data_IF_624046674360
#
_entry.id   IF_624046674360
#
_cell.length_a   1.000
_cell.length_b   1.000
_cell.length_c   1.000
_cell.angle_alpha   90.00
_cell.angle_beta   90.00
_cell.angle_gamma   90.00
#
_symmetry.space_group_name_H-M   'P 1'
#
loop_
_entity.id
_entity.type
_entity.pdbx_description
1 polymer ?
#
# COMPACT_ATOMS: atom_id res chain seq x y z
N UNK A 1 12.85 -33.51 7.19
CA UNK A 1 11.45 -34.20 7.83
C UNK A 1 10.45 -32.93 7.88
N UNK A 2 9.98 -32.56 6.97
CA UNK A 2 8.77 -31.42 7.12
C UNK A 2 7.18 -31.60 7.33
N UNK A 3 7.18 -31.00 8.93
CA UNK A 3 6.21 -31.63 9.33
C UNK A 3 4.81 -30.80 8.36
N UNK A 4 4.06 -31.77 8.16
CA UNK A 4 2.56 -31.39 7.07
C UNK A 4 1.83 -30.18 8.21
N UNK A 5 2.47 -29.08 8.41
CA UNK A 5 1.20 -27.86 8.50
C UNK A 5 0.02 -28.36 7.91
N UNK A 6 -0.78 -29.00 8.72
CA UNK A 6 -2.13 -28.89 8.19
C UNK A 6 -2.83 -27.66 7.51
N UNK A 7 -2.68 -27.18 6.12
CA UNK A 7 -3.57 -26.14 5.87
C UNK A 7 -4.90 -26.14 6.37
N UNK A 8 -5.42 -24.94 7.13
CA UNK A 8 -6.85 -24.52 7.11
C UNK A 8 -7.32 -24.55 5.47
N UNK A 9 -8.20 -25.40 5.48
CA UNK A 9 -8.86 -25.63 4.41
C UNK A 9 -9.20 -24.21 3.81
N UNK A 10 -8.64 -23.83 2.48
CA UNK A 10 -9.25 -22.07 2.22
C UNK A 10 -11.02 -22.15 1.80
N UNK A 11 -11.33 -21.30 2.73
CA UNK A 11 -12.79 -21.12 2.83
C UNK A 11 -13.33 -20.03 1.60
N UNK A 12 -13.53 -20.49 0.62
CA UNK A 12 -14.16 -19.72 -0.83
C UNK A 12 -15.27 -18.94 -0.30
N UNK A 13 -15.46 -17.43 -0.85
CA UNK A 13 -16.37 -16.39 -0.38
C UNK A 13 -16.72 -15.91 -1.34
N UNK A 14 -18.04 -15.08 -1.17
CA UNK A 14 -18.07 -14.29 -2.63
C UNK A 14 -17.26 -12.78 -2.51
N UNK A 15 -16.73 -12.50 -0.97
CA UNK A 15 -15.42 -11.85 -0.89
C UNK A 15 -14.22 -11.77 -1.85
N UNK A 16 -14.14 -13.31 -2.20
CA UNK A 16 -12.59 -13.30 -2.66
C UNK A 16 -13.20 -12.88 -4.60
N UNK A 17 -14.11 -13.04 -4.75
CA UNK A 17 -14.36 -12.49 -6.12
C UNK A 17 -14.70 -10.97 -6.68
N UNK A 18 -14.68 -10.57 -5.20
CA UNK A 18 -15.34 -9.09 -4.99
C UNK A 18 -13.28 -8.66 -5.08
N UNK A 19 -12.60 -8.80 -4.36
CA UNK A 19 -10.87 -8.71 -4.36
C UNK A 19 -10.36 -8.97 -5.88
N UNK A 20 -10.76 -9.95 -6.70
CA UNK A 20 -10.12 -10.79 -7.46
C UNK A 20 -9.74 -8.96 -8.48
N UNK A 21 -10.89 -7.72 -8.28
CA UNK A 21 -9.99 -6.69 -8.98
C UNK A 21 -9.85 -5.48 -8.21
N UNK A 22 -9.25 -6.05 -7.10
CA UNK A 22 -8.57 -4.82 -6.40
C UNK A 22 -7.04 -4.22 -6.71
N UNK A 23 -6.44 -5.21 -7.13
CA UNK A 23 -5.07 -4.97 -7.83
C UNK A 23 -5.01 -4.56 -9.01
N UNK A 24 -5.89 -4.26 -9.70
CA UNK A 24 -6.07 -3.28 -11.60
C UNK A 24 -6.96 -2.07 -10.35
N UNK A 25 -7.54 -2.36 -10.18
CA UNK A 25 -7.84 -0.74 -9.56
C UNK A 25 -7.01 0.57 -8.85
N UNK A 26 -5.93 -0.52 -7.95
CA UNK A 26 -4.50 0.18 -7.61
C UNK A 26 -3.57 0.86 -8.67
N UNK A 27 -3.72 -0.52 -9.88
CA UNK A 27 -2.69 -0.56 -10.73
C UNK A 27 -3.28 0.84 -11.69
N UNK A 28 -4.29 0.82 -12.08
CA UNK A 28 -5.08 1.80 -12.54
C UNK A 28 -5.11 3.17 -12.06
N UNK A 29 -5.08 3.21 -10.40
CA UNK A 29 -5.05 4.48 -10.14
C UNK A 29 -3.22 4.89 -10.48
N UNK A 30 -2.08 4.33 -10.61
CA UNK A 30 -1.00 4.95 -10.52
C UNK A 30 -0.63 5.00 -12.00
N UNK A 31 -1.48 3.98 -12.97
CA UNK A 31 -1.23 4.63 -14.74
C UNK A 31 -1.71 5.79 -14.97
N UNK A 32 -3.05 5.76 -14.97
CA UNK A 32 -4.58 7.14 -15.37
C UNK A 32 -4.23 8.17 -14.66
N UNK A 33 -3.42 8.01 -13.42
CA UNK A 33 -3.76 9.58 -12.24
C UNK A 33 -2.51 9.96 -11.91
N UNK A 34 -1.25 9.33 -11.66
CA UNK A 34 -0.26 9.09 -10.33
C UNK A 34 0.95 9.85 -11.56
N UNK A 35 0.88 8.63 -12.36
CA UNK A 35 2.36 8.46 -13.42
C UNK A 35 1.87 10.41 -13.86
N UNK A 36 0.93 10.10 -14.80
CA UNK A 36 0.73 11.52 -15.85
C UNK A 36 0.96 12.97 -15.33
N UNK A 37 0.17 12.81 -13.71
CA UNK A 37 0.42 13.80 -13.07
C UNK A 37 1.84 14.26 -12.65
N UNK A 38 2.39 13.14 -11.95
CA UNK A 38 3.90 13.03 -11.65
C UNK A 38 4.64 14.10 -13.01
N UNK A 39 4.40 13.10 -14.43
CA UNK A 39 5.17 13.92 -15.53
C UNK A 39 4.80 14.92 -15.85
N UNK A 40 3.61 15.56 -16.03
CA UNK A 40 2.89 16.96 -16.13
C UNK A 40 4.21 18.36 -15.43
N UNK A 41 4.12 17.61 -13.64
CA UNK A 41 4.43 18.33 -12.83
C UNK A 41 6.24 18.54 -13.28
N UNK A 42 6.86 17.67 -13.05
CA UNK A 42 8.22 17.62 -14.00
C UNK A 42 8.37 18.16 -15.20
N UNK A 43 7.43 18.27 -16.05
CA UNK A 43 7.42 19.44 -17.25
C UNK A 43 7.59 20.29 -17.12
N UNK A 44 6.59 20.98 -16.15
CA UNK A 44 6.72 22.23 -15.78
C UNK A 44 7.73 22.68 -15.28
N UNK A 45 8.41 21.86 -14.34
CA UNK A 45 9.85 22.46 -13.38
C UNK A 45 10.50 22.46 -14.71
N UNK A 46 10.71 21.54 -15.76
CA UNK A 46 11.43 21.88 -16.75
C UNK A 46 11.67 22.90 -17.95
N UNK A 47 10.08 23.67 -18.08
CA UNK A 47 9.75 24.32 -18.76
C UNK A 47 10.09 26.04 -18.41
N UNK A 48 10.43 25.64 -16.91
CA UNK A 48 10.72 26.88 -16.26
C UNK A 48 11.91 27.00 -16.17
N UNK A 49 12.79 26.21 -15.65
CA UNK A 49 14.37 26.03 -16.12
C UNK A 49 14.98 26.60 -17.47
N UNK A 50 14.51 26.37 -18.55
CA UNK A 50 14.85 26.25 -20.25
C UNK A 50 14.21 28.26 -20.21
N UNK A 51 13.46 28.67 -19.40
CA UNK A 51 13.34 30.29 -19.74
C UNK A 51 14.27 30.83 -20.07
N UNK A 52 14.66 31.59 -20.74
CA UNK A 52 15.83 32.84 -21.84
C UNK A 52 15.12 34.45 -20.91
N UNK A 53 14.13 34.18 -20.79
CA UNK A 53 13.23 35.76 -20.57
C UNK A 53 13.36 36.11 -18.93
N UNK A 54 14.11 35.13 -17.65
CA UNK A 54 14.29 35.74 -16.66
C UNK A 54 15.20 35.60 -16.20
N UNK A 55 15.89 36.23 -14.80
CA UNK A 55 17.09 35.89 -14.36
C UNK A 55 17.69 34.36 -13.73
N UNK A 56 18.63 33.97 -13.92
CA UNK A 56 19.00 32.57 -12.60
C UNK A 56 18.76 32.41 -11.23
N UNK A 57 18.65 33.43 -10.62
CA UNK A 57 18.22 33.50 -9.62
C UNK A 57 16.77 33.08 -9.17
N UNK A 58 16.13 33.85 -10.11
CA UNK A 58 14.52 34.01 -10.04
C UNK A 58 14.21 32.57 -10.57
N UNK A 59 15.01 31.87 -11.89
CA UNK A 59 14.58 30.52 -11.94
C UNK A 59 15.00 29.77 -11.01
N UNK A 60 16.02 29.64 -10.68
CA UNK A 60 16.53 28.50 -9.15
C UNK A 60 15.25 29.01 -8.06
N UNK A 61 14.79 29.54 -7.94
CA UNK A 61 13.71 30.19 -6.78
C UNK A 61 12.08 29.35 -7.22
N UNK A 62 11.81 29.89 -8.40
CA UNK A 62 10.79 29.12 -9.25
C UNK A 62 10.80 27.53 -9.17
N UNK A 63 11.75 27.10 -9.44
CA UNK A 63 12.34 25.72 -9.94
C UNK A 63 12.10 25.11 -8.47
N UNK A 64 12.82 25.42 -7.67
CA UNK A 64 12.77 24.90 -6.29
C UNK A 64 11.10 25.00 -5.44
N UNK A 65 10.57 25.74 -5.72
CA UNK A 65 8.73 25.90 -5.57
C UNK A 65 8.10 25.27 -6.18
N UNK A 66 8.50 24.54 -7.62
CA UNK A 66 7.63 23.60 -8.25
C UNK A 66 8.19 22.47 -7.81
N UNK A 67 9.72 21.84 -7.46
CA UNK A 67 10.12 20.78 -7.05
C UNK A 67 9.39 20.26 -5.31
N UNK A 68 8.94 21.59 -5.06
CA UNK A 68 8.67 21.19 -3.25
C UNK A 68 6.62 20.73 -3.82
N UNK A 69 6.51 21.21 -4.76
CA UNK A 69 4.87 20.99 -5.09
C UNK A 69 4.96 19.44 -5.30
N UNK A 70 5.71 19.09 -6.51
CA UNK A 70 5.92 18.02 -6.58
C UNK A 70 5.95 16.52 -5.75
N UNK A 71 6.95 17.07 -4.71
CA UNK A 71 7.18 16.13 -3.90
C UNK A 71 6.07 16.09 -2.60
N UNK A 72 5.45 17.11 -2.45
CA UNK A 72 3.94 17.08 -1.84
C UNK A 72 3.01 16.41 -2.58
N UNK A 73 2.96 16.62 -3.81
CA UNK A 73 1.94 15.76 -5.08
C UNK A 73 2.50 14.42 -4.61
N UNK A 74 3.63 13.85 -4.38
CA UNK A 74 4.32 12.77 -4.57
C UNK A 74 3.64 11.93 -3.09
N UNK A 75 3.88 12.83 -2.31
CA UNK A 75 3.04 12.47 -1.27
C UNK A 75 1.56 12.13 -0.54
N UNK A 76 0.94 12.61 -1.10
CA UNK A 76 -0.45 12.92 -1.31
C UNK A 76 -0.82 11.56 -2.11
N UNK A 77 -0.05 11.51 -3.18
CA UNK A 77 -0.19 9.64 -3.59
C UNK A 77 -0.05 8.73 -3.08
N UNK A 78 0.85 8.74 -2.54
CA UNK A 78 1.63 8.15 -1.48
C UNK A 78 0.47 7.42 -0.57
N UNK A 79 -0.01 8.64 -0.12
CA UNK A 79 -1.32 8.36 1.02
C UNK A 79 -2.80 8.01 0.37
N UNK A 80 -2.91 8.09 -0.86
CA UNK A 80 -3.81 7.43 -1.80
C UNK A 80 -3.83 6.51 -1.99
N UNK A 81 -2.60 5.93 -2.08
CA UNK A 81 -2.26 4.73 -2.09
C UNK A 81 -2.65 3.45 -1.48
N UNK A 82 -1.92 4.05 -0.46
CA UNK A 82 -2.06 3.62 1.40
C UNK A 82 -3.39 3.73 1.40
N UNK A 83 -4.66 4.54 1.52
CA UNK A 83 -5.80 4.39 1.65
C UNK A 83 -6.69 3.58 0.95
N UNK A 84 -6.48 3.73 -0.77
CA UNK A 84 -6.95 2.81 -1.67
C UNK A 84 -6.62 1.09 -0.60
N UNK A 85 -5.76 0.61 -0.89
CA UNK A 85 -4.85 -0.77 -0.01
C UNK A 85 -5.72 -0.92 1.06
N UNK A 86 -5.96 0.34 2.22
CA UNK A 86 -6.45 -0.29 3.63
C UNK A 86 -8.31 -0.29 3.28
N UNK A 87 -8.32 0.26 2.95
CA UNK A 87 -9.81 -0.05 2.26
C UNK A 87 -10.28 -1.31 1.88
N UNK A 88 -9.55 -1.89 0.72
CA UNK A 88 -9.36 -3.08 0.37
C UNK A 88 -9.77 -3.57 1.28
N UNK A 89 -8.15 -4.37 1.86
CA UNK A 89 -7.91 -5.21 2.76
C UNK A 89 -8.96 -5.44 4.17
N UNK A 90 -8.98 -3.97 4.69
CA UNK A 90 -10.23 -3.90 5.88
C UNK A 90 -11.79 -4.66 5.21
N UNK A 91 -12.16 -4.20 3.84
CA UNK A 91 -13.12 -4.84 3.18
C UNK A 91 -13.76 -6.20 3.37
N UNK A 92 -12.59 -6.34 2.92
CA UNK A 92 -11.71 -8.08 2.67
C UNK A 92 -11.72 -8.88 3.85
N UNK A 93 -11.01 -8.63 4.66
CA UNK A 93 -10.95 -9.46 6.06
C UNK A 93 -12.61 -9.11 7.29
N UNK A 94 -13.34 -7.84 6.83
CA UNK A 94 -14.74 -7.82 7.10
C UNK A 94 -15.59 -8.75 6.45
N UNK A 95 -15.49 -8.60 5.29
CA UNK A 95 -16.28 -9.57 4.73
C UNK A 95 -16.49 -11.00 4.96
N UNK A 96 -14.98 -11.71 5.10
CA UNK A 96 -14.48 -12.74 5.76
C UNK A 96 -15.14 -13.29 7.12
N UNK A 97 -14.97 -12.13 7.67
CA UNK A 97 -15.29 -12.30 9.26
C UNK A 97 -16.95 -12.80 9.30
N UNK A 98 -17.52 -12.29 8.27
CA UNK A 98 -19.03 -11.77 8.30
C UNK A 98 -19.57 -13.51 7.93
N UNK A 99 -18.70 -13.58 6.56
CA UNK A 99 -19.23 -14.93 6.26
C UNK A 99 -18.92 -16.18 6.94
N UNK A 100 -17.75 -16.38 7.49
CA UNK A 100 -17.06 -17.39 8.50
C UNK A 100 -18.07 -17.69 9.61
N UNK A 101 -18.15 -16.90 10.55
CA UNK A 101 -18.69 -16.87 11.19
C UNK A 101 -20.38 -16.52 11.42
N UNK A 102 -20.68 -16.64 10.51
CA UNK A 102 -22.50 -17.31 10.55
C UNK A 102 -22.87 -17.69 9.25
N UNK A 103 -22.65 -19.59 9.25
CA UNK A 103 -22.40 -20.76 8.26
C UNK A 103 -23.78 -20.85 8.02
N UNK A 104 -24.89 -19.94 9.07
CA UNK A 104 -26.39 -20.72 9.03
C UNK A 104 -27.64 -19.47 9.78
N UNK A 105 -27.54 -18.33 9.70
CA UNK A 105 -28.27 -17.53 10.53
C UNK A 105 -28.75 -16.19 9.41
N UNK A 106 -29.90 -15.66 9.39
CA UNK A 106 -30.15 -14.71 8.81
C UNK A 106 -29.73 -13.71 9.54
N UNK A 107 -28.78 -12.58 8.68
CA UNK A 107 -28.17 -11.56 9.29
C UNK A 107 -29.21 -10.45 10.62
N UNK A 108 -30.58 -10.60 10.64
CA UNK A 108 -31.17 -10.23 11.65
C UNK A 108 -31.77 -11.13 12.89
N UNK A 109 -30.90 -12.24 13.16
CA UNK A 109 -30.86 -13.27 14.17
C UNK A 109 -29.34 -13.33 14.44
N UNK A 110 -28.24 -12.82 13.87
CA UNK A 110 -26.57 -12.83 13.84
C UNK A 110 -26.80 -12.82 14.92
N UNK A 111 -26.08 -13.11 16.45
CA UNK A 111 -25.44 -12.94 17.75
C UNK A 111 -24.54 -11.84 18.00
N UNK A 112 -25.28 -10.65 18.27
CA UNK A 112 -24.49 -9.44 19.30
C UNK A 112 -22.77 -9.53 18.90
N UNK A 113 -22.66 -11.05 19.12
CA UNK A 113 -20.99 -11.43 19.12
C UNK A 113 -20.09 -11.14 17.95
N UNK A 114 -20.67 -11.42 16.64
CA UNK A 114 -20.28 -11.07 15.59
C UNK A 114 -20.61 -9.58 15.05
N UNK A 115 -21.35 -8.80 15.39
CA UNK A 115 -21.04 -7.55 15.21
C UNK A 115 -20.01 -6.71 15.65
N UNK A 116 -19.37 -7.14 17.33
CA UNK A 116 -18.56 -7.25 17.52
C UNK A 116 -17.36 -7.75 17.54
N UNK A 117 -16.94 -8.82 16.50
CA UNK A 117 -16.11 -9.27 15.97
C UNK A 117 -15.77 -8.19 14.45
N UNK A 118 -16.68 -7.93 13.72
CA UNK A 118 -16.88 -6.90 12.36
C UNK A 118 -16.22 -5.70 12.88
N UNK A 119 -16.82 -5.48 14.25
CA UNK A 119 -15.89 -3.88 14.47
C UNK A 119 -14.65 -3.91 15.21
N UNK A 120 -14.60 -4.51 15.78
CA UNK A 120 -12.95 -5.29 16.27
C UNK A 120 -12.36 -5.03 15.00
N UNK A 121 -12.82 -6.01 14.01
CA UNK A 121 -12.18 -5.86 12.43
C UNK A 121 -11.54 -4.99 11.44
N UNK A 122 -12.49 -4.07 12.10
CA UNK A 122 -12.49 -2.75 11.17
C UNK A 122 -11.35 -1.77 11.72
N UNK A 123 -11.98 -1.97 13.26
CA UNK A 123 -10.75 -1.08 13.76
C UNK A 123 -9.23 -1.51 14.73
N UNK A 124 -9.34 -2.74 13.96
CA UNK A 124 -7.66 -2.97 14.16
C UNK A 124 -6.98 -2.69 13.64
N UNK A 125 -5.77 -2.37 14.34
CA UNK A 125 -4.38 -1.78 13.87
C UNK A 125 -3.65 -2.42 13.17
N UNK A 126 -2.90 -2.09 12.22
CA UNK A 126 -2.14 -2.72 11.38
C UNK A 126 -0.89 -2.81 12.04
N UNK A 127 -0.06 -4.22 11.99
CA UNK A 127 0.85 -4.72 12.61
C UNK A 127 0.43 -6.04 12.60
N UNK A 128 0.88 -6.28 14.26
CA UNK A 128 1.04 -7.60 14.73
C UNK A 128 -0.85 -8.41 14.95
N UNK A 129 -1.62 -6.75 15.46
CA UNK A 129 -3.00 -7.26 15.47
C UNK A 129 -3.96 -7.31 14.52
N UNK A 130 -3.59 -6.69 13.18
CA UNK A 130 -3.98 -6.98 12.02
C UNK A 130 -3.59 -8.39 11.35
N UNK A 131 -2.14 -8.72 11.80
CA UNK A 131 -1.40 -10.03 11.38
C UNK A 131 -1.87 -11.14 12.13
N UNK A 132 -2.47 -11.33 13.14
CA UNK A 132 -3.44 -11.79 14.08
C UNK A 132 -4.33 -12.46 13.53
N UNK A 133 -4.86 -11.10 12.76
CA UNK A 133 -6.66 -11.48 12.14
C UNK A 133 -6.65 -11.59 11.24
N UNK A 134 -5.88 -11.61 10.13
CA UNK A 134 -5.59 -11.86 9.10
C UNK A 134 -5.08 -13.52 9.21
N UNK A 135 -4.33 -14.02 10.08
CA UNK A 135 -4.34 -15.24 10.56
C UNK A 135 -5.26 -16.41 10.50
N UNK A 136 -6.31 -15.85 11.38
CA UNK A 136 -6.99 -16.21 12.16
C UNK A 136 -8.80 -16.34 11.22
N UNK A 137 -8.80 -15.53 10.23
CA UNK A 137 -9.76 -14.84 9.02
C UNK A 137 -9.37 -16.38 7.99
N UNK A 138 -7.85 -15.88 7.73
CA UNK A 138 -7.53 -17.09 6.05
C UNK A 138 -6.73 -18.12 6.30
N UNK A 139 -6.33 -18.30 7.87
CA UNK A 139 -5.18 -19.54 8.05
C UNK A 139 -3.78 -19.05 7.36
N UNK A 140 -3.70 -17.90 6.96
CA UNK A 140 -2.38 -17.51 6.26
C UNK A 140 -1.79 -16.49 7.43
N UNK A 141 -0.31 -16.50 7.10
CA UNK A 141 0.56 -15.22 7.82
C UNK A 141 0.86 -14.62 7.13
N UNK A 142 0.08 -13.27 7.68
CA UNK A 142 0.23 -11.82 6.80
C UNK A 142 1.77 -11.91 6.27
N UNK A 143 2.74 -12.04 6.88
CA UNK A 143 4.34 -11.56 7.37
C UNK A 143 4.58 -12.70 6.09
N UNK A 144 4.46 -13.80 5.83
CA UNK A 144 4.48 -14.58 4.98
C UNK A 144 4.66 -14.35 3.05
N UNK A 145 4.04 -13.41 3.14
CA UNK A 145 3.78 -13.07 1.48
C UNK A 145 5.07 -12.00 1.18
N UNK A 146 5.66 -12.19 0.19
CA UNK A 146 6.22 -11.47 -0.31
C UNK A 146 6.39 -9.94 -0.49
N UNK A 147 5.04 -9.51 -0.85
CA UNK A 147 4.86 -8.17 -1.16
C UNK A 147 4.50 -7.27 0.77
N UNK A 148 4.91 -8.01 1.37
CA UNK A 148 4.81 -7.92 2.97
C UNK A 148 5.70 -6.49 3.60
N UNK A 149 6.63 -6.54 3.20
CA UNK A 149 7.84 -5.52 3.45
C UNK A 149 7.16 -4.65 2.90
N UNK A 150 7.47 -3.67 1.67
CA UNK A 150 7.09 -3.14 0.56
C UNK A 150 5.25 -2.76 1.20
N UNK A 151 4.50 -3.54 1.57
CA UNK A 151 2.91 -3.14 1.98
C UNK A 151 3.12 -2.10 3.36
N UNK A 152 4.16 -3.18 4.61
CA UNK A 152 4.27 -2.22 5.68
C UNK A 152 5.18 -1.09 5.37
N UNK A 153 5.87 -0.81 4.25
CA UNK A 153 6.34 0.46 4.28
C UNK A 153 5.33 0.94 3.78
N UNK A 154 4.47 1.07 2.76
CA UNK A 154 3.47 1.80 2.51
C UNK A 154 2.65 2.22 3.62
N UNK A 155 2.16 1.46 4.46
CA UNK A 155 1.57 1.50 5.73
C UNK A 155 2.23 2.55 6.72
N UNK A 156 3.46 2.57 6.52
CA UNK A 156 4.46 3.58 7.24
C UNK A 156 4.53 4.92 6.69
N UNK A 157 4.61 5.11 5.40
CA UNK A 157 4.52 6.06 4.73
C UNK A 157 3.31 7.15 4.81
N UNK A 158 2.39 6.14 4.28
CA UNK A 158 0.89 6.46 4.78
C UNK A 158 0.66 7.70 5.91
N UNK A 159 0.97 6.76 6.78
CA UNK A 159 0.92 7.63 8.37
C UNK A 159 1.94 8.55 8.15
N UNK A 160 2.82 8.71 7.74
CA UNK A 160 3.84 9.78 7.66
C UNK A 160 2.98 10.97 6.93
N UNK A 161 2.65 11.10 5.83
CA UNK A 161 2.19 11.77 5.07
C UNK A 161 1.01 12.62 5.40
N UNK A 162 0.20 11.52 5.94
CA UNK A 162 -1.27 12.09 6.54
C UNK A 162 -0.76 12.70 7.84
N UNK A 163 0.08 12.67 8.64
CA UNK A 163 0.27 13.11 10.27
C UNK A 163 1.49 13.82 10.73
N UNK A 164 2.34 13.86 9.73
CA UNK A 164 3.72 14.68 9.92
C UNK A 164 4.50 13.92 10.64
N UNK A 165 5.35 15.17 11.44
CA UNK A 165 6.71 14.65 11.98
C UNK A 165 5.40 13.94 13.56
N UNK A 166 6.00 12.29 14.24
CA UNK A 166 5.81 11.71 15.08
C UNK A 166 6.72 10.95 15.31
N UNK A 167 5.58 9.69 15.75
CA UNK A 167 6.16 8.17 15.82
C UNK A 167 6.67 7.79 14.41
N UNK A 168 5.29 7.48 13.81
CA UNK A 168 5.86 6.96 12.11
C UNK A 168 7.03 7.51 12.03
N UNK A 169 7.03 8.67 11.82
CA UNK A 169 8.11 9.70 10.90
C UNK A 169 9.73 9.48 11.27
N UNK A 170 9.75 9.00 12.46
CA UNK A 170 10.95 8.79 13.37
C UNK A 170 11.43 7.01 13.37
N UNK A 171 10.01 6.35 13.10
CA UNK A 171 10.27 5.11 12.82
C UNK A 171 10.96 5.01 11.33
N UNK A 172 10.32 6.01 10.34
CA UNK A 172 10.74 5.58 8.95
C UNK A 172 12.28 6.22 8.95
N UNK A 173 12.44 6.92 9.49
CA UNK A 173 13.76 7.73 9.42
C UNK A 173 15.18 6.29 9.21
N UNK A 174 14.60 5.78 10.99
CA UNK A 174 15.47 4.99 10.89
C UNK A 174 15.62 3.71 9.95
N UNK A 175 14.21 3.19 9.79
CA UNK A 175 14.47 2.06 8.37
C UNK A 175 14.70 2.66 7.21
N UNK A 176 14.28 3.56 6.67
CA UNK A 176 14.48 3.89 5.14
C UNK A 176 15.48 5.39 5.50
N UNK A 177 16.64 5.65 5.86
CA UNK A 177 17.15 7.17 5.57
C UNK A 177 17.02 7.90 4.99
N UNK A 178 17.34 6.59 3.26
CA UNK A 178 17.21 6.74 1.75
C UNK A 178 16.65 8.12 1.21
N UNK A 179 15.17 8.23 2.19
CA UNK A 179 14.21 8.80 1.73
C UNK A 179 14.53 10.52 1.69
N UNK A 180 15.25 10.80 2.84
CA UNK A 180 16.37 12.35 3.30
C UNK A 180 17.04 11.95 2.87
N UNK A 181 17.58 12.48 1.21
CA UNK A 181 18.59 12.35 0.61
C UNK A 181 19.99 13.77 0.99
N UNK A 182 21.20 13.07 1.44
CA UNK A 182 22.15 13.95 1.64
C UNK A 182 21.97 15.29 1.39
N UNK A 183 21.42 16.56 2.24
CA UNK A 183 22.34 17.64 1.87
C UNK A 183 23.20 17.74 3.00
N UNK A 184 24.65 18.21 2.27
CA UNK A 184 26.43 18.14 2.76
C UNK A 184 26.28 17.63 4.52
N UNK A 185 26.73 16.71 5.11
CA UNK A 185 26.86 16.62 6.38
C UNK A 185 27.03 17.46 7.56
N UNK A 186 27.64 18.77 7.14
CA UNK A 186 27.16 20.10 7.79
C UNK A 186 25.94 20.62 8.26
N UNK A 187 24.73 20.21 7.61
CA UNK A 187 23.82 20.39 7.98
C UNK A 187 22.74 19.98 8.96
N UNK A 188 23.24 18.51 9.35
CA UNK A 188 22.89 17.73 10.64
C UNK A 188 23.46 17.64 11.79
N UNK A 189 24.54 18.18 12.24
CA UNK A 189 25.65 18.87 13.27
C UNK A 189 24.62 20.60 13.75
N UNK A 190 23.92 21.25 12.49
CA UNK A 190 23.76 22.29 12.92
C UNK A 190 22.25 22.83 13.66
N UNK A 191 21.69 21.80 12.07
CA UNK A 191 19.63 22.00 12.50
C UNK A 191 19.56 21.04 12.79
N UNK A 192 19.85 20.21 13.20
CA UNK A 192 18.98 19.06 13.82
C UNK A 192 18.31 17.61 13.18
N UNK A 193 17.46 17.05 13.41
CA UNK A 193 16.57 16.35 12.71
C UNK A 193 16.20 16.83 11.54
N UNK A 194 15.86 16.30 10.03
CA UNK A 194 15.53 17.05 8.92
C UNK A 194 13.85 16.74 9.02
N UNK A 195 13.02 17.96 8.72
CA UNK A 195 11.61 17.68 8.85
C UNK A 195 11.57 16.73 7.65
N UNK A 196 9.99 16.12 8.34
CA UNK A 196 8.76 15.34 7.44
C UNK A 196 9.01 16.16 5.97
N UNK A 197 9.11 17.29 5.72
CA UNK A 197 8.87 18.08 4.73
C UNK A 197 10.23 18.14 3.46
N UNK A 198 10.95 17.44 3.92
CA UNK A 198 12.24 16.91 3.36
C UNK A 198 11.74 15.47 2.53
N UNK A 199 11.63 14.87 2.95
CA UNK A 199 11.14 13.15 2.63
C UNK A 199 10.92 13.37 0.63
N UNK A 200 11.45 12.67 -0.12
CA UNK A 200 11.77 12.69 -1.38
C UNK A 200 11.28 11.27 -1.88
N UNK A 201 9.68 11.32 -2.21
CA UNK A 201 9.21 10.32 -2.93
C UNK A 201 9.51 10.53 -4.55
N UNK A 202 10.22 9.17 -4.92
CA UNK A 202 10.39 8.72 -6.27
C UNK A 202 9.15 8.22 -6.60
N UNK A 203 9.17 8.66 -8.32
CA UNK A 203 8.44 7.67 -9.04
C UNK A 203 7.59 6.37 -8.69
N UNK A 204 9.28 5.99 -8.95
CA UNK A 204 10.08 4.00 -8.65
C UNK A 204 9.36 3.64 -7.44
N UNK A 205 9.12 4.62 -6.63
CA UNK A 205 9.19 3.93 -4.87
C UNK A 205 7.82 4.06 -5.12
N UNK A 206 6.90 4.85 -5.60
CA UNK A 206 5.21 4.89 -5.87
C UNK A 206 4.49 3.13 -6.79
N UNK A 207 5.91 3.46 -7.81
CA UNK A 207 5.68 2.08 -8.79
C UNK A 207 5.74 1.13 -8.01
N UNK A 208 6.76 1.13 -7.37
CA UNK A 208 7.55 -0.69 -5.86
C UNK A 208 6.25 -0.64 -5.55
N UNK A 209 5.56 0.05 -4.67
CA UNK A 209 4.23 0.31 -3.73
C UNK A 209 3.18 -0.06 -3.95
N UNK A 210 2.66 0.48 -5.55
CA UNK A 210 1.58 -0.27 -5.84
C UNK A 210 1.77 -1.81 -6.52
N UNK A 211 2.95 -2.13 -6.93
CA UNK A 211 3.27 -3.78 -7.62
C UNK A 211 3.08 -4.21 -5.84
N UNK A 212 3.49 -3.97 -4.99
CA UNK A 212 3.32 -4.99 -3.77
C UNK A 212 1.93 -5.39 -3.82
N UNK A 213 0.99 -4.45 -3.82
CA UNK A 213 -0.48 -4.16 -3.75
C UNK A 213 -1.13 -4.98 -4.48
N UNK A 214 -0.45 -5.02 -5.99
CA UNK A 214 -1.41 -5.62 -6.74
C UNK A 214 -0.20 -7.50 -6.69
N UNK A 215 0.79 -7.20 -6.48
CA UNK A 215 1.48 -9.22 -5.92
C UNK A 215 0.20 -9.36 -5.19
N UNK A 216 0.44 -9.01 -3.46
CA UNK A 216 -0.80 -9.01 -2.70
C UNK A 216 -1.79 -9.82 -2.53
N UNK A 217 -2.54 -9.23 -4.03
CA UNK A 217 -3.61 -9.82 -4.14
C UNK A 217 -3.88 -10.83 -5.24
N UNK A 218 -2.75 -10.81 -6.15
CA UNK A 218 -2.17 -11.81 -7.05
C UNK A 218 -2.07 -12.95 -6.51
N UNK A 219 -1.28 -13.43 -5.29
CA UNK A 219 -0.47 -13.98 -4.19
C UNK A 219 -2.15 -14.56 -3.30
N UNK A 220 -2.94 -13.80 -2.93
CA UNK A 220 -4.36 -14.31 -2.46
C UNK A 220 -5.29 -15.22 -3.23
N UNK A 221 -5.37 -14.37 -4.37
CA UNK A 221 -5.87 -15.38 -5.34
C UNK A 221 -5.33 -16.79 -5.90
N UNK A 222 -4.16 -16.70 -6.00
CA UNK A 222 -3.32 -18.11 -6.20
C UNK A 222 -3.48 -19.29 -4.42
N UNK A 223 -3.66 -18.37 -3.43
CA UNK A 223 -3.85 -19.47 -2.62
C UNK A 223 -5.18 -20.25 -2.66
N UNK A 224 -6.37 -19.07 -3.15
CA UNK A 224 -7.92 -19.90 -3.47
C UNK A 224 -7.59 -20.81 -4.57
N UNK A 225 -7.22 -20.47 -5.66
CA UNK A 225 -7.21 -21.23 -6.92
C UNK A 225 -5.99 -22.56 -6.66
N UNK A 226 -5.29 -23.21 -5.83
CA UNK A 226 -4.65 -24.37 -5.99
C UNK A 226 -5.49 -24.95 -4.85
N UNK A 227 -6.25 -24.81 -4.24
CA UNK A 227 -7.56 -25.72 -3.32
C UNK A 227 -8.61 -26.39 -4.20
N UNK A 228 -8.52 -25.90 -5.68
CA UNK A 228 -9.09 -26.81 -6.54
C UNK A 228 -8.33 -27.13 -7.89
N UNK A 229 -7.05 -26.21 -8.14
CA UNK A 229 -6.47 -26.87 -9.31
C UNK A 229 -5.15 -26.97 -9.24
N UNK A 230 -4.53 -27.55 -10.16
CA UNK A 230 -2.84 -27.95 -9.66
C UNK A 230 -2.09 -26.48 -10.21
N UNK A 231 -0.76 -26.15 -9.43
CA UNK A 231 0.29 -24.99 -9.64
C UNK A 231 -0.01 -24.54 -10.93
N UNK A 232 0.45 -25.30 -12.41
CA UNK A 232 0.35 -24.55 -13.36
C UNK A 232 -0.71 -24.52 -14.19
N UNK A 233 -1.91 -25.21 -13.79
CA UNK A 233 -3.46 -24.16 -14.24
C UNK A 233 -3.59 -23.21 -13.62
N UNK A 234 -3.29 -22.87 -12.23
CA UNK A 234 -3.22 -21.50 -11.19
C UNK A 234 -2.56 -20.29 -11.74
N UNK A 235 -1.34 -20.72 -12.39
CA UNK A 235 -0.53 -19.68 -12.78
C UNK A 235 -0.53 -19.27 -14.69
N UNK A 236 -1.22 -20.17 -15.20
CA UNK A 236 -2.07 -20.29 -16.58
C UNK A 236 -2.85 -19.30 -16.43
N UNK A 237 -3.67 -19.38 -15.56
CA UNK A 237 -4.97 -18.56 -15.03
C UNK A 237 -4.64 -17.13 -14.81
N UNK A 238 -3.55 -17.38 -13.86
CA UNK A 238 -3.68 -15.58 -13.19
C UNK A 238 -2.23 -14.76 -14.79
N UNK A 239 -1.82 -15.66 -15.56
CA UNK A 239 -1.09 -14.59 -16.71
C UNK A 239 -1.75 -14.14 -17.61
N UNK A 240 -3.51 -15.27 -18.33
CA UNK A 240 -3.83 -14.91 -19.30
C UNK A 240 -4.70 -13.76 -18.53
N UNK A 241 -4.64 -13.17 -17.68
CA UNK A 241 -5.77 -12.06 -17.17
C UNK A 241 -4.52 -10.65 -17.58
N UNK A 242 -3.43 -10.89 -17.56
CA UNK A 242 -2.21 -9.44 -18.30
C UNK A 242 -2.76 -8.82 -19.05
N UNK A 243 -3.31 -10.07 -20.00
CA UNK A 243 -3.44 -9.77 -21.88
C UNK A 243 -5.30 -9.01 -22.23
N UNK A 244 -5.56 -9.00 -21.13
CA UNK A 244 -6.88 -8.78 -21.37
C UNK A 244 -7.60 -7.66 -20.47
#
# INVERSE_FOLDING_TARGET
MVGLMSQHPWKHSIVDVYANNYGNVVQDYLELVVQPSLIALGRRRDELIERTDIDDFIKSLHAFDHFVLEQRTAMTFCLGIQSLWEQQIRTYVTGCVRQFSTPSVPNEQAPDSIGKEIEKAEKTLWGEDFNKLFLKVRGLELPQFQSYPQIDLLMLLGNVCRHGEGRAARTLRKRNPELWPDSQPLFEEHFGVRPVTDIRLSFELLLSLVDAVVLFWRDLERHGLRTFMTVDEAEARLSNKIRD
#
